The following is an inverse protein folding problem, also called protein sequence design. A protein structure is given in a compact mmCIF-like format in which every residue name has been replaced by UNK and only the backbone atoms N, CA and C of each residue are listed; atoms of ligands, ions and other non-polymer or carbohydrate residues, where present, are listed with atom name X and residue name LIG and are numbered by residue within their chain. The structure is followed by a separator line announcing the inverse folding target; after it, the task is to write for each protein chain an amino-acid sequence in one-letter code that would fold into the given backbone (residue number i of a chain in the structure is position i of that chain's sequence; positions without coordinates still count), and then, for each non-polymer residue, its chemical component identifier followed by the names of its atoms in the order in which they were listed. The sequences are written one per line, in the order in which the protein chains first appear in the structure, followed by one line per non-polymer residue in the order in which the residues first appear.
data_IF_860483639229
#
_entry.id   IF_860483639229
#
_cell.length_a   1.000
_cell.length_b   1.000
_cell.length_c   1.000
_cell.angle_alpha   90.00
_cell.angle_beta   90.00
_cell.angle_gamma   90.00
#
_symmetry.space_group_name_H-M   'P 1'
#
loop_
_entity.id
_entity.type
_entity.pdbx_description
1 polymer ?
#
# COMPACT_ATOMS: atom_id res chain seq x y z
N UNK A 1 -41.59 70.40 34.11
CA UNK A 1 -41.23 69.24 34.57
C UNK A 1 -40.40 68.69 34.16
N UNK A 2 -38.76 68.02 35.28
CA UNK A 2 -38.74 67.49 35.90
C UNK A 2 -38.65 66.47 34.73
N UNK A 3 -37.15 65.76 34.62
CA UNK A 3 -35.89 64.96 35.72
C UNK A 3 -34.85 65.60 35.44
N UNK A 4 -33.92 65.74 36.36
CA UNK A 4 -32.64 65.34 36.34
C UNK A 4 -31.94 63.97 36.66
N UNK A 5 -30.56 64.05 35.58
CA UNK A 5 -30.08 62.14 35.97
C UNK A 5 -29.05 63.17 37.07
N UNK A 6 -29.44 61.91 38.09
CA UNK A 6 -27.97 61.93 39.16
C UNK A 6 -28.07 60.40 39.09
N UNK A 7 -26.43 60.58 38.84
CA UNK A 7 -25.59 59.21 39.52
C UNK A 7 -25.53 60.22 40.97
N UNK A 8 -25.09 59.11 42.43
CA UNK A 8 -24.16 58.67 41.87
C UNK A 8 -24.23 56.87 42.99
N UNK A 9 -23.27 56.44 42.86
CA UNK A 9 -22.51 55.51 44.22
C UNK A 9 -22.34 54.33 43.85
N UNK A 10 -21.46 53.99 44.10
CA UNK A 10 -20.95 52.33 44.85
C UNK A 10 -21.63 51.13 45.01
N UNK A 11 -20.46 50.12 43.84
CA UNK A 11 -20.17 49.09 44.47
C UNK A 11 -19.00 48.44 43.82
N UNK A 12 -18.25 48.16 44.81
CA UNK A 12 -17.12 47.15 44.83
C UNK A 12 -17.19 46.01 43.92
N UNK A 13 -16.55 45.57 43.19
CA UNK A 13 -16.13 43.78 42.76
C UNK A 13 -14.84 44.25 42.13
N UNK A 14 -13.51 43.99 43.26
CA UNK A 14 -12.69 43.56 42.56
C UNK A 14 -12.90 42.04 42.18
N UNK A 15 -12.86 42.13 41.00
CA UNK A 15 -12.45 40.92 40.33
C UNK A 15 -11.11 40.42 40.01
N UNK A 16 -10.40 39.89 40.88
CA UNK A 16 -9.06 39.13 40.87
C UNK A 16 -9.45 38.16 39.63
N UNK A 17 -8.68 38.71 38.51
CA UNK A 17 -8.13 37.89 37.18
C UNK A 17 -7.31 36.95 37.74
N UNK A 18 -7.70 36.12 38.25
CA UNK A 18 -6.73 35.01 38.46
C UNK A 18 -6.41 34.14 36.89
N UNK A 19 -5.33 34.65 36.57
CA UNK A 19 -4.80 34.00 35.34
C UNK A 19 -4.16 32.22 35.86
N UNK A 20 -5.08 31.36 35.79
CA UNK A 20 -4.68 30.27 35.65
C UNK A 20 -3.90 29.91 33.93
N UNK A 21 -2.67 30.04 34.22
CA UNK A 21 -1.89 29.49 33.54
C UNK A 21 -2.06 27.92 33.03
N UNK A 22 -2.95 27.11 32.96
CA UNK A 22 -3.06 25.81 32.22
C UNK A 22 -1.43 25.98 31.32
N UNK A 23 -0.66 24.98 32.58
CA UNK A 23 0.40 24.42 32.11
C UNK A 23 -0.10 23.47 30.59
N UNK A 24 -0.26 23.59 29.83
CA UNK A 24 -0.39 22.78 29.10
C UNK A 24 0.69 21.32 28.67
N UNK A 25 0.39 20.30 29.06
CA UNK A 25 1.96 19.68 28.76
C UNK A 25 2.40 20.07 27.43
N UNK A 26 3.47 20.43 27.28
CA UNK A 26 4.24 20.73 26.28
C UNK A 26 4.70 18.79 26.16
N UNK A 27 3.69 18.30 24.95
CA UNK A 27 4.24 17.27 24.64
C UNK A 27 5.61 17.36 24.07
N UNK A 28 6.58 16.80 24.34
CA UNK A 28 8.19 16.93 23.91
C UNK A 28 7.53 16.52 22.06
N UNK A 29 7.62 17.89 21.46
CA UNK A 29 8.13 17.30 19.70
C UNK A 29 8.89 16.30 19.71
N UNK A 30 8.74 15.00 20.00
CA UNK A 30 9.65 14.19 19.18
C UNK A 30 9.94 14.09 17.89
N UNK A 31 11.14 14.86 17.83
CA UNK A 31 12.04 15.09 16.44
C UNK A 31 11.73 13.73 15.80
N UNK A 32 10.58 13.15 15.80
CA UNK A 32 10.31 11.33 14.89
C UNK A 32 10.80 11.43 13.58
N UNK A 33 12.02 10.48 13.33
CA UNK A 33 12.48 10.35 11.96
C UNK A 33 10.82 9.42 11.89
N UNK A 34 11.02 9.27 10.00
CA UNK A 34 10.26 8.46 9.72
C UNK A 34 9.98 6.93 10.45
N UNK A 35 8.40 6.68 10.35
CA UNK A 35 8.20 5.52 11.10
C UNK A 35 7.07 4.87 10.42
N UNK A 36 6.43 3.57 10.36
CA UNK A 36 6.34 2.50 10.10
C UNK A 36 5.03 1.82 11.11
N UNK A 37 3.93 2.25 10.46
CA UNK A 37 2.74 1.34 11.64
C UNK A 37 2.53 0.07 10.97
N UNK A 38 2.18 -0.78 11.53
CA UNK A 38 1.62 -2.39 11.61
C UNK A 38 0.28 -2.10 12.41
N UNK A 39 -1.26 -2.12 11.86
CA UNK A 39 -1.93 -2.31 12.37
C UNK A 39 -2.82 -3.80 12.32
N UNK A 40 -2.63 -5.05 12.38
CA UNK A 40 -3.10 -6.01 12.09
C UNK A 40 -3.77 -7.44 13.45
N UNK A 41 -4.63 -7.81 13.03
CA UNK A 41 -5.14 -8.42 14.32
C UNK A 41 -5.79 -7.70 15.80
N UNK A 42 -5.92 -6.24 15.15
CA UNK A 42 -6.92 -5.37 16.50
C UNK A 42 -5.62 -4.87 17.07
N UNK A 43 -4.26 -4.85 16.74
CA UNK A 43 -2.91 -4.31 17.27
C UNK A 43 -2.11 -3.50 16.29
N UNK A 44 -2.26 -2.24 16.73
CA UNK A 44 -1.15 -1.26 16.29
C UNK A 44 -0.36 -0.48 17.05
N UNK A 45 0.99 -0.98 16.31
CA UNK A 45 2.14 -0.96 16.34
C UNK A 45 2.52 0.01 15.56
N UNK A 46 3.82 1.16 16.07
CA UNK A 46 4.44 1.97 15.03
C UNK A 46 5.96 1.83 15.70
N UNK A 47 6.70 1.66 13.89
CA UNK A 47 8.02 1.26 14.51
C UNK A 47 8.76 2.62 13.90
N UNK A 48 10.09 3.34 14.62
CA UNK A 48 10.78 4.54 14.26
C UNK A 48 11.80 3.23 13.54
N UNK A 49 12.64 4.43 12.40
CA UNK A 49 13.12 3.62 11.69
C UNK A 49 14.66 3.54 12.31
N UNK A 50 15.19 4.34 13.36
CA UNK A 50 16.32 4.45 13.91
C UNK A 50 16.39 2.70 14.49
N UNK A 51 14.98 2.63 15.22
CA UNK A 51 15.13 1.37 16.40
C UNK A 51 14.46 -0.04 15.62
N UNK A 52 13.88 0.18 14.19
CA UNK A 52 14.18 -1.04 13.38
C UNK A 52 15.32 -1.31 12.57
N UNK A 53 16.17 -0.40 12.60
CA UNK A 53 17.85 -0.61 12.29
C UNK A 53 18.65 -1.30 13.29
N UNK A 54 18.08 -0.79 14.60
CA UNK A 54 19.06 -0.59 15.85
C UNK A 54 18.57 -2.50 16.57
N UNK A 55 17.62 -2.95 15.51
CA UNK A 55 17.03 -4.66 16.19
C UNK A 55 18.26 -5.35 15.66
N UNK A 56 18.07 -6.37 17.23
CA UNK A 56 19.07 -7.88 17.07
C UNK A 56 18.72 -8.96 15.74
N UNK A 57 17.59 -8.66 14.96
CA UNK A 57 17.38 -9.15 13.85
C UNK A 57 17.57 -8.77 12.70
N UNK A 58 17.93 -7.53 12.37
CA UNK A 58 18.00 -6.23 11.15
C UNK A 58 19.41 -7.12 11.04
N UNK A 59 19.20 -7.59 9.37
CA UNK A 59 20.42 -8.71 8.40
C UNK A 59 20.69 -7.44 7.49
N UNK A 60 21.95 -7.64 6.74
CA UNK A 60 22.20 -7.38 5.24
C UNK A 60 21.41 -8.37 4.22
N UNK A 61 20.28 -7.34 3.40
CA UNK A 61 19.74 -8.81 2.71
C UNK A 61 20.33 -8.16 0.98
N UNK A 62 20.69 -9.17 0.41
CA UNK A 62 21.17 -8.87 -1.00
C UNK A 62 20.22 -9.31 -2.07
N UNK A 63 19.76 -8.19 -2.78
CA UNK A 63 18.86 -8.66 -4.18
C UNK A 63 19.20 -8.40 -5.05
N UNK A 64 19.04 -9.10 -6.21
CA UNK A 64 20.60 -9.30 -7.03
C UNK A 64 19.49 -8.90 -8.62
N UNK A 65 18.68 -8.67 -8.04
CA UNK A 65 17.52 -8.05 -9.23
C UNK A 65 16.10 -7.06 -8.71
N UNK A 66 16.81 -6.32 -8.11
CA UNK A 66 15.57 -5.48 -7.39
C UNK A 66 14.20 -4.90 -8.75
N UNK A 67 13.45 -5.00 -8.03
CA UNK A 67 12.07 -4.82 -8.92
C UNK A 67 11.79 -3.33 -9.04
N UNK A 68 12.19 -2.49 -8.61
CA UNK A 68 12.13 -0.98 -8.60
C UNK A 68 13.18 -0.43 -9.02
N UNK A 69 13.95 -0.54 -8.69
CA UNK A 69 15.74 -0.04 -9.40
C UNK A 69 15.90 -0.75 -10.45
N UNK A 70 15.82 -2.06 -10.91
CA UNK A 70 16.14 -2.49 -12.02
C UNK A 70 17.52 -2.94 -12.34
N UNK A 71 18.47 -3.51 -10.96
CA UNK A 71 19.66 -3.73 -10.55
C UNK A 71 19.58 -3.89 -9.62
N UNK A 72 21.17 -4.80 -9.03
CA UNK A 72 21.57 -4.98 -7.97
C UNK A 72 21.37 -3.66 -6.63
N UNK A 73 20.71 -4.75 -5.12
CA UNK A 73 21.07 -3.75 -4.67
C UNK A 73 21.41 -4.32 -2.82
N UNK A 74 21.65 -3.55 -1.99
CA UNK A 74 21.95 -4.08 -0.70
C UNK A 74 21.10 -3.29 0.44
N UNK A 75 20.62 -4.21 1.21
CA UNK A 75 19.96 -3.27 2.12
C UNK A 75 19.47 -3.78 3.62
N UNK A 76 19.97 -2.72 4.62
CA UNK A 76 19.76 -2.94 5.66
C UNK A 76 18.32 -3.21 5.75
N UNK A 77 17.86 -4.82 6.67
CA UNK A 77 16.64 -5.10 6.42
C UNK A 77 16.30 -5.72 7.88
N UNK A 78 14.91 -6.30 8.19
CA UNK A 78 14.36 -6.96 9.24
C UNK A 78 13.22 -8.18 8.65
N UNK A 79 13.53 -9.17 9.04
CA UNK A 79 12.34 -9.94 8.65
C UNK A 79 11.31 -9.50 9.04
N UNK A 80 10.30 -9.65 8.01
CA UNK A 80 8.81 -9.40 7.89
C UNK A 80 8.29 -10.45 9.21
N UNK A 81 8.10 -11.58 8.90
CA UNK A 81 7.68 -12.46 9.70
C UNK A 81 7.90 -12.06 10.91
N UNK A 82 8.77 -11.83 11.35
CA UNK A 82 9.05 -10.97 13.32
C UNK A 82 8.52 -9.92 13.74
N UNK A 83 8.57 -9.00 12.76
CA UNK A 83 7.65 -8.12 12.88
C UNK A 83 6.85 -8.14 13.20
N UNK A 84 5.64 -8.40 12.05
CA UNK A 84 4.16 -9.00 12.03
C UNK A 84 4.12 -10.07 13.54
N UNK A 85 4.69 -11.18 13.70
CA UNK A 85 4.77 -11.99 14.81
C UNK A 85 5.16 -11.26 16.23
N UNK A 86 5.02 -10.13 16.11
CA UNK A 86 5.52 -9.31 17.48
C UNK A 86 3.76 -8.18 17.61
N UNK A 87 3.14 -8.52 16.39
CA UNK A 87 1.83 -7.63 16.50
C UNK A 87 0.56 -8.44 16.48
N UNK A 88 0.69 -10.36 16.25
CA UNK A 88 -0.39 -11.23 16.25
C UNK A 88 -0.60 -11.55 17.67
N UNK A 89 -1.72 -12.07 17.53
CA UNK A 89 -1.92 -12.45 19.04
C UNK A 89 -1.24 -13.85 19.61
N UNK A 90 -1.02 -14.14 20.88
CA UNK A 90 -0.47 -15.48 21.40
C UNK A 90 -1.22 -16.67 20.82
N UNK A 91 -1.99 -16.65 19.64
CA UNK A 91 -2.41 -17.62 18.48
C UNK A 91 -1.62 -17.54 17.61
N UNK A 92 -0.92 -16.95 17.31
CA UNK A 92 0.21 -17.16 15.89
C UNK A 92 -0.48 -17.02 14.75
N UNK A 93 -2.01 -16.77 14.33
CA UNK A 93 -2.16 -17.43 13.16
C UNK A 93 -3.52 -16.05 12.65
N UNK A 94 -3.30 -15.68 11.68
CA UNK A 94 -4.36 -14.37 11.57
C UNK A 94 -5.57 -15.26 10.91
N UNK A 95 -6.39 -14.81 11.29
CA UNK A 95 -8.62 -15.20 10.66
C UNK A 95 -8.50 -15.83 9.18
N UNK A 96 -8.98 -16.96 8.68
CA UNK A 96 -9.14 -17.50 7.94
C UNK A 96 -10.34 -15.97 6.98
N UNK A 97 -9.60 -15.73 5.57
CA UNK A 97 -9.87 -14.88 4.59
C UNK A 97 -9.35 -13.51 5.07
N UNK A 98 -8.21 -13.39 5.55
CA UNK A 98 -7.49 -12.11 6.05
C UNK A 98 -6.47 -12.08 4.89
N UNK A 99 -6.29 -10.97 4.54
CA UNK A 99 -4.93 -10.00 3.56
C UNK A 99 -4.47 -9.38 4.47
N UNK A 100 -2.75 -8.99 3.59
CA UNK A 100 -2.36 -7.42 4.22
C UNK A 100 -2.19 -6.93 3.43
N UNK A 101 -2.95 -5.28 3.48
CA UNK A 101 -2.70 -4.18 2.51
C UNK A 101 -1.30 -3.48 2.92
N UNK A 102 -0.22 -3.41 1.55
CA UNK A 102 1.17 -3.11 2.15
C UNK A 102 0.61 -1.32 1.43
N UNK A 103 0.51 -0.83 2.37
CA UNK A 103 -0.03 1.13 1.88
C UNK A 103 1.40 2.11 1.40
N UNK A 104 1.50 2.62 0.55
CA UNK A 104 2.59 3.55 0.32
C UNK A 104 1.85 4.62 0.59
N UNK A 105 2.81 5.63 0.96
CA UNK A 105 2.59 7.36 1.36
C UNK A 105 2.28 7.67 0.01
N UNK A 106 1.90 7.45 -1.28
CA UNK A 106 1.43 7.95 -2.60
C UNK A 106 0.33 7.03 -2.74
N UNK A 107 -0.16 6.80 -2.29
CA UNK A 107 -1.78 5.93 -2.25
C UNK A 107 -1.74 4.45 -2.82
N UNK A 108 -0.59 3.68 -3.01
CA UNK A 108 -0.55 2.88 -3.56
C UNK A 108 -0.45 1.75 -2.14
N UNK A 109 -1.18 0.48 -3.08
CA UNK A 109 -1.73 -1.03 -1.80
C UNK A 109 -1.67 -2.16 -2.08
N UNK A 110 -0.41 -2.85 -1.96
CA UNK A 110 -0.11 -3.89 -2.64
C UNK A 110 -1.09 -5.03 -1.70
N UNK A 111 -1.83 -6.10 -2.43
CA UNK A 111 -2.41 -7.42 -1.59
C UNK A 111 -1.48 -8.23 -1.17
N UNK A 112 -1.24 -8.42 -0.18
CA UNK A 112 0.00 -9.29 0.52
C UNK A 112 -0.85 -10.45 1.52
N UNK A 113 -0.56 -11.63 0.86
CA UNK A 113 -1.78 -12.61 1.44
C UNK A 113 -0.35 -13.19 2.81
N UNK A 114 -0.74 -13.26 3.76
CA UNK A 114 -0.23 -13.47 5.11
C UNK A 114 0.12 -14.56 5.23
N UNK A 115 0.26 -15.87 4.42
CA UNK A 115 1.12 -16.82 4.59
C UNK A 115 2.55 -16.37 3.59
N UNK A 116 2.42 -15.70 2.40
CA UNK A 116 3.63 -15.38 1.98
C UNK A 116 4.54 -14.35 2.61
N UNK A 117 3.64 -13.24 3.71
CA UNK A 117 4.35 -12.83 4.26
C UNK A 117 5.42 -12.96 5.46
N UNK A 118 4.80 -14.57 6.27
CA UNK A 118 4.98 -15.24 7.64
C UNK A 118 6.16 -15.62 7.14
N UNK A 119 6.49 -16.46 5.91
CA UNK A 119 7.37 -17.34 5.11
C UNK A 119 9.10 -17.29 5.83
N UNK A 120 9.42 -18.12 6.55
CA UNK A 120 11.01 -17.20 7.06
C UNK A 120 12.18 -18.62 6.23
N UNK A 121 11.23 -20.00 5.84
CA UNK A 121 12.44 -20.85 5.63
C UNK A 121 13.09 -20.87 3.87
N UNK A 122 13.53 -21.76 3.76
CA UNK A 122 14.65 -21.75 2.28
C UNK A 122 14.30 -22.50 1.45
N UNK A 123 13.05 -22.82 1.73
CA UNK A 123 12.33 -23.04 0.13
C UNK A 123 11.22 -22.30 -0.30
N UNK A 124 11.14 -20.99 0.24
CA UNK A 124 10.06 -20.33 -0.63
C UNK A 124 10.90 -18.86 -0.10
N UNK A 125 9.87 -17.57 -0.95
CA UNK A 125 9.96 -16.43 -1.13
C UNK A 125 10.21 -16.08 0.60
N UNK A 126 11.29 -15.14 1.20
CA UNK A 126 10.91 -14.57 2.31
C UNK A 126 11.35 -13.29 2.44
N UNK A 127 10.27 -12.39 2.72
CA UNK A 127 9.80 -10.91 2.89
C UNK A 127 11.16 -10.36 3.87
N UNK A 128 11.61 -9.21 4.01
CA UNK A 128 12.48 -8.38 4.56
C UNK A 128 11.57 -6.75 4.39
N UNK A 129 11.56 -6.10 5.50
CA UNK A 129 11.14 -4.09 5.54
C UNK A 129 12.55 -3.87 5.55
N UNK A 130 13.28 -3.98 4.33
CA UNK A 130 14.43 -2.86 3.47
C UNK A 130 13.90 -1.28 4.71
N UNK A 131 14.79 -0.92 5.65
CA UNK A 131 15.08 0.01 5.97
C UNK A 131 16.05 1.13 5.53
N UNK A 132 16.00 2.21 4.77
CA UNK A 132 16.87 3.30 4.36
C UNK A 132 17.96 4.59 5.81
N UNK A 133 18.90 3.98 6.20
CA UNK A 133 19.51 4.72 7.09
C UNK A 133 19.77 6.35 6.47
N UNK A 134 19.00 7.03 7.37
CA UNK A 134 19.61 8.78 7.53
C UNK A 134 20.76 9.46 6.62
N UNK A 135 22.04 8.29 6.97
CA UNK A 135 22.97 8.84 6.82
C UNK A 135 23.84 8.21 5.48
N UNK A 136 23.26 7.09 5.11
CA UNK A 136 23.22 6.75 3.80
C UNK A 136 22.10 6.42 3.28
N UNK A 137 21.11 7.33 3.07
CA UNK A 137 20.48 7.40 1.69
C UNK A 137 20.19 6.69 0.52
N UNK A 138 19.40 5.74 0.15
CA UNK A 138 19.55 4.90 -1.36
C UNK A 138 19.64 5.95 -2.31
N UNK A 139 19.96 5.55 -3.47
CA UNK A 139 19.61 6.41 -4.83
C UNK A 139 18.16 6.33 -5.06
N UNK A 140 17.94 7.67 -6.12
CA UNK A 140 16.56 7.64 -6.28
C UNK A 140 15.99 6.71 -7.42
N UNK A 141 14.71 6.51 -7.69
CA UNK A 141 14.02 5.32 -8.34
C UNK A 141 14.77 5.77 -9.90
N UNK A 142 14.71 4.83 -10.64
CA UNK A 142 14.86 5.43 -12.08
C UNK A 142 13.35 6.08 -12.41
N UNK A 143 14.02 7.32 -12.98
CA UNK A 143 12.84 8.53 -13.98
C UNK A 143 12.09 9.19 -12.06
N UNK A 144 12.46 8.81 -11.08
CA UNK A 144 11.43 9.96 -10.02
C UNK A 144 12.41 10.80 -9.40
N UNK A 145 12.35 11.52 -8.31
CA UNK A 145 13.02 12.14 -7.84
C UNK A 145 13.84 11.95 -6.18
N UNK A 146 12.68 10.80 -5.91
CA UNK A 146 12.49 10.15 -4.73
C UNK A 146 13.33 9.07 -4.66
N UNK A 147 13.86 8.54 -3.72
CA UNK A 147 14.30 6.83 -3.00
C UNK A 147 13.21 5.82 -2.79
N UNK A 148 13.14 4.54 -3.07
CA UNK A 148 12.42 3.49 -2.25
C UNK A 148 11.60 3.88 -0.95
N UNK A 149 12.80 4.60 -0.27
CA UNK A 149 12.95 4.99 1.13
C UNK A 149 11.99 5.66 1.77
N UNK A 150 11.42 5.40 3.28
CA UNK A 150 12.14 5.22 4.00
C UNK A 150 12.13 3.67 4.48
N UNK A 151 11.00 3.17 3.91
CA UNK A 151 10.83 1.66 4.08
C UNK A 151 10.25 1.20 3.24
N UNK A 152 11.18 -0.47 2.59
CA UNK A 152 10.47 -0.94 1.25
C UNK A 152 10.71 -2.10 1.54
N UNK A 153 9.36 -2.98 0.84
CA UNK A 153 9.02 -4.20 1.09
C UNK A 153 10.11 -5.21 -0.21
N UNK A 154 11.13 -5.70 0.20
CA UNK A 154 11.81 -6.75 -0.38
C UNK A 154 11.78 -7.89 -0.15
N UNK A 155 12.06 -8.80 -1.25
CA UNK A 155 11.44 -10.02 -1.39
C UNK A 155 12.95 -11.29 -1.61
N UNK A 156 13.74 -11.74 -0.72
CA UNK A 156 14.64 -12.86 -0.86
C UNK A 156 13.93 -14.09 -2.12
N UNK A 157 14.71 -14.27 -2.89
CA UNK A 157 13.82 -15.28 -4.22
C UNK A 157 11.91 -15.35 -3.98
N UNK A 158 11.77 -13.90 -4.90
CA UNK A 158 10.66 -14.08 -4.85
C UNK A 158 9.80 -14.98 -6.19
N UNK A 159 10.48 -15.44 -6.65
CA UNK A 159 10.01 -16.53 -7.92
C UNK A 159 9.79 -17.75 -7.08
N UNK A 160 10.50 -18.28 -5.87
CA UNK A 160 9.95 -19.59 -5.35
C UNK A 160 8.73 -19.60 -4.51
N UNK A 161 7.89 -17.97 -4.89
CA UNK A 161 6.76 -18.35 -3.97
C UNK A 161 5.60 -17.73 -4.84
N UNK A 162 6.06 -17.01 -6.45
CA UNK A 162 5.52 -16.68 -7.38
C UNK A 162 5.06 -14.84 -6.66
N UNK A 163 6.20 -14.25 -6.28
CA UNK A 163 5.78 -13.09 -5.81
C UNK A 163 5.43 -12.07 -6.78
N UNK A 164 4.64 -11.43 -7.12
CA UNK A 164 4.43 -10.20 -8.44
C UNK A 164 5.12 -8.93 -7.82
N UNK A 165 5.21 -8.10 -9.21
CA UNK A 165 5.78 -7.14 -9.09
C UNK A 165 4.84 -5.95 -7.86
N UNK A 166 3.74 -6.40 -8.31
CA UNK A 166 3.27 -4.87 -7.46
C UNK A 166 3.42 -5.56 -5.71
N UNK A 167 4.06 -6.42 -5.45
CA UNK A 167 4.25 -6.96 -3.47
C UNK A 167 5.17 -6.37 -3.46
N UNK A 168 6.02 -5.46 -4.15
CA UNK A 168 7.19 -4.68 -3.53
C UNK A 168 6.86 -3.29 -3.37
N UNK A 169 6.00 -3.14 -1.80
CA UNK A 169 5.51 -1.47 -2.00
C UNK A 169 6.61 -0.87 -1.11
N UNK A 170 7.72 0.06 -1.84
CA UNK A 170 8.51 1.14 -1.41
C UNK A 170 7.65 2.45 -0.80
N UNK A 171 8.47 3.06 -0.26
CA UNK A 171 7.87 4.15 0.06
C UNK A 171 7.02 3.89 1.47
N UNK A 172 7.22 2.81 2.05
CA UNK A 172 5.56 1.97 2.44
C UNK A 172 5.27 2.52 3.94
N UNK A 173 4.18 3.05 4.39
CA UNK A 173 3.67 3.88 5.22
C UNK A 173 3.18 3.09 6.12
N UNK A 174 2.19 2.03 6.10
CA UNK A 174 1.36 1.54 6.73
C UNK A 174 1.20 -0.41 5.85
N UNK A 175 1.38 -1.12 7.46
CA UNK A 175 0.75 -2.61 6.63
C UNK A 175 -0.51 -2.96 7.73
N UNK A 176 -1.65 -3.05 7.02
CA UNK A 176 -2.89 -3.30 7.78
C UNK A 176 -3.26 -5.13 7.50
N UNK A 177 -4.09 -5.08 8.30
CA UNK A 177 -5.18 -6.44 8.10
C UNK A 177 -5.99 -6.39 7.68
N UNK A 178 -7.12 -6.59 6.37
CA UNK A 178 -8.31 -6.94 5.93
C UNK A 178 -9.02 -7.79 5.61
N UNK A 179 -10.34 -7.91 5.36
CA UNK A 179 -10.86 -8.92 4.79
C UNK A 179 -10.59 -9.68 3.08
N UNK A 180 -10.20 -10.33 3.34
CA UNK A 180 -10.56 -11.25 1.66
C UNK A 180 -10.78 -10.19 0.80
N UNK A 181 -10.00 -9.78 -0.38
CA UNK A 181 -10.82 -8.50 -1.63
C UNK A 181 -12.19 -8.84 -1.76
N UNK A 182 -12.64 -10.22 -2.52
CA UNK A 182 -13.90 -10.41 -2.71
C UNK A 182 -14.83 -10.62 -1.56
N UNK A 183 -14.57 -10.24 -0.45
CA UNK A 183 -15.35 -10.40 0.49
C UNK A 183 -15.75 -9.20 1.12
N UNK A 184 -14.50 -8.42 0.86
CA UNK A 184 -14.79 -6.54 1.23
C UNK A 184 -15.47 -6.08 -0.02
N UNK A 185 -15.10 -6.63 -1.01
CA UNK A 185 -15.91 -5.71 -2.41
C UNK A 185 -16.55 -6.84 -3.06
N UNK A 186 -17.60 -7.48 -2.97
CA UNK A 186 -18.03 -8.63 -4.01
C UNK A 186 -18.58 -7.77 -4.96
N UNK A 187 -18.42 -6.98 -5.81
CA UNK A 187 -18.76 -5.87 -7.22
C UNK A 187 -16.89 -6.27 -7.67
N UNK A 188 -16.50 -7.15 -6.77
CA UNK A 188 -15.25 -7.38 -8.30
C UNK A 188 -15.22 -8.99 -8.32
N UNK A 189 -16.21 -9.38 -7.71
CA UNK A 189 -16.52 -11.21 -8.28
C UNK A 189 -17.20 -11.18 -9.73
N UNK A 190 -16.49 -12.16 -9.87
CA UNK A 190 -16.80 -12.59 -11.44
C UNK A 190 -18.14 -13.54 -11.61
N UNK A 191 -18.95 -13.65 -12.40
CA UNK A 191 -19.81 -14.47 -12.55
C UNK A 191 -19.80 -15.86 -11.79
N UNK A 192 -20.84 -15.64 -10.48
CA UNK A 192 -20.90 -17.36 -10.13
C UNK A 192 -20.82 -18.63 -10.58
N UNK A 193 -21.43 -18.80 -12.05
CA UNK A 193 -21.56 -19.43 -12.96
C UNK A 193 -20.32 -19.85 -13.64
N UNK A 194 -19.29 -19.29 -13.64
CA UNK A 194 -17.85 -19.65 -14.67
C UNK A 194 -17.63 -20.69 -14.10
N UNK A 195 -16.75 -21.76 -14.85
CA UNK A 195 -16.38 -22.78 -14.46
C UNK A 195 -14.88 -22.11 -13.29
N UNK A 196 -14.65 -23.38 -12.45
CA UNK A 196 -13.75 -22.60 -11.73
C UNK A 196 -12.44 -22.75 -12.18
N UNK A 197 -12.14 -23.03 -13.59
CA UNK A 197 -10.48 -23.07 -14.58
C UNK A 197 -11.20 -21.77 -15.15
N UNK A 198 -11.81 -21.12 -15.25
CA UNK A 198 -12.32 -19.82 -16.22
C UNK A 198 -10.87 -19.24 -16.27
N UNK A 199 -10.49 -18.48 -17.43
CA UNK A 199 -9.30 -17.56 -17.54
C UNK A 199 -9.72 -16.48 -16.94
N UNK A 200 -10.95 -15.77 -17.13
CA UNK A 200 -11.58 -15.07 -16.15
C UNK A 200 -11.29 -14.78 -14.93
N UNK A 201 -11.39 -16.16 -14.72
CA UNK A 201 -11.43 -16.32 -12.72
C UNK A 201 -10.15 -15.90 -12.41
N UNK A 202 -9.17 -16.58 -13.23
CA UNK A 202 -7.49 -16.20 -13.43
C UNK A 202 -7.40 -14.61 -13.25
N UNK A 203 -8.02 -13.97 -14.20
CA UNK A 203 -7.97 -13.08 -14.39
C UNK A 203 -8.18 -11.91 -13.47
N UNK A 204 -9.18 -12.08 -12.52
CA UNK A 204 -9.88 -11.97 -11.53
C UNK A 204 -8.78 -11.61 -10.57
N UNK A 205 -7.57 -13.09 -9.99
CA UNK A 205 -7.01 -12.89 -9.46
C UNK A 205 -5.41 -12.22 -9.76
N UNK A 206 -5.08 -12.39 -10.87
CA UNK A 206 -4.27 -11.48 -11.46
C UNK A 206 -4.84 -9.46 -11.29
N UNK A 207 -5.74 -9.50 -12.03
CA UNK A 207 -6.16 -8.12 -11.20
C UNK A 207 -6.01 -7.28 -9.66
N UNK A 208 -6.51 -8.73 -8.97
CA UNK A 208 -6.22 -8.32 -7.79
C UNK A 208 -4.98 -7.71 -6.65
N UNK A 209 -4.19 -8.55 -7.20
CA UNK A 209 -2.56 -8.54 -6.74
C UNK A 209 -1.98 -7.31 -7.56
N UNK A 210 -2.28 -7.56 -8.98
CA UNK A 210 -1.36 -6.79 -9.66
C UNK A 210 -1.72 -5.43 -10.18
N UNK A 211 -3.14 -5.00 -10.49
CA UNK A 211 -3.48 -3.80 -10.88
C UNK A 211 -4.52 -3.38 -9.56
N UNK A 212 -4.97 -4.09 -8.66
CA UNK A 212 -5.50 -3.07 -7.72
C UNK A 212 -4.74 -2.48 -7.17
N UNK A 213 -3.43 -2.57 -7.26
CA UNK A 213 -2.06 -1.81 -6.43
C UNK A 213 -2.66 -0.45 -6.58
N UNK A 214 -2.90 0.09 -7.77
CA UNK A 214 -3.08 1.27 -8.38
C UNK A 214 -4.12 1.77 -8.35
N UNK A 215 -4.87 0.68 -9.16
CA UNK A 215 -6.62 1.28 -9.44
C UNK A 215 -7.66 0.73 -8.47
N UNK A 216 -8.61 1.22 -8.76
CA UNK A 216 -9.96 0.57 -8.19
C UNK A 216 -10.65 0.02 -9.29
N UNK A 217 -11.96 -0.61 -8.94
CA UNK A 217 -12.82 -1.41 -10.02
C UNK A 217 -13.97 -1.23 -9.68
N UNK A 218 -15.33 -0.62 -10.05
CA UNK A 218 -16.46 -0.45 -9.43
C UNK A 218 -16.50 0.58 -8.50
N UNK A 219 -15.47 1.40 -7.85
CA UNK A 219 -15.31 2.07 -6.62
C UNK A 219 -14.45 1.28 -6.01
N UNK A 220 -14.39 -0.14 -5.99
CA UNK A 220 -13.75 -1.13 -4.89
C UNK A 220 -12.10 -1.11 -5.19
N UNK A 221 -11.43 -0.75 -4.21
CA UNK A 221 -10.23 -1.01 -4.01
C UNK A 221 -10.06 0.18 -2.92
N UNK A 222 -8.75 -0.02 -2.06
CA UNK A 222 -7.97 0.97 -0.98
C UNK A 222 -6.98 2.10 -1.77
N UNK A 223 -6.58 1.50 -3.20
CA UNK A 223 -5.69 2.47 -3.76
C UNK A 223 -6.31 3.95 -4.18
N UNK A 224 -5.72 4.55 -4.48
CA UNK A 224 -6.08 6.39 -4.80
C UNK A 224 -4.58 7.07 -5.96
N UNK A 225 -4.00 5.79 -6.46
CA UNK A 225 -2.92 6.49 -7.82
C UNK A 225 -3.33 6.30 -8.65
N UNK A 226 -4.49 5.50 -9.26
CA UNK A 226 -5.12 5.60 -10.73
C UNK A 226 -6.21 5.23 -10.49
N UNK A 227 -6.91 5.59 -11.78
CA UNK A 227 -8.27 5.78 -11.94
C UNK A 227 -9.13 4.97 -11.71
N UNK A 228 -10.81 4.59 -11.57
CA UNK A 228 -11.64 3.52 -11.73
C UNK A 228 -11.42 3.43 -12.79
N UNK A 229 -11.06 0.88 -12.95
CA UNK A 229 -11.16 0.92 -14.49
C UNK A 229 -12.76 -0.10 -14.61
N UNK A 230 -13.23 0.11 -14.60
CA UNK A 230 -14.98 0.26 -14.60
C UNK A 230 -15.81 1.50 -14.88
N UNK A 231 -15.25 2.80 -14.11
CA UNK A 231 -16.54 3.45 -14.29
C UNK A 231 -15.42 4.86 -14.74
N UNK A 232 -16.35 6.06 -15.27
CA UNK A 232 -17.43 5.69 -16.15
C UNK A 232 -17.16 4.95 -16.97
N UNK A 233 -15.92 4.75 -17.81
CA UNK A 233 -15.70 3.94 -19.10
C UNK A 233 -14.97 2.66 -18.76
N UNK A 234 -14.97 1.64 -19.04
CA UNK A 234 -14.33 0.15 -18.60
C UNK A 234 -12.82 0.60 -19.47
N UNK A 235 -11.54 -0.33 -19.88
CA UNK A 235 -10.71 0.27 -21.00
C UNK A 235 -11.13 -0.52 -21.97
N UNK A 236 -11.82 -1.76 -22.01
CA UNK A 236 -12.47 -2.39 -23.00
C UNK A 236 -13.51 -1.65 -24.25
N UNK A 237 -13.99 -0.90 -23.29
CA UNK A 237 -14.84 0.19 -24.21
C UNK A 237 -15.00 1.13 -25.34
N UNK A 238 -13.43 1.44 -24.86
CA UNK A 238 -12.79 2.53 -25.87
C UNK A 238 -10.97 2.19 -26.34
N UNK A 239 -10.58 1.02 -25.97
CA UNK A 239 -9.28 0.33 -26.34
C UNK A 239 -10.28 -1.32 -27.03
N UNK A 240 -9.05 -1.37 -27.74
CA UNK A 240 -9.14 -2.74 -28.88
C UNK A 240 -8.35 -3.62 -27.81
N UNK A 241 -8.27 -4.86 -27.95
CA UNK A 241 -7.76 -5.54 -26.80
C UNK A 241 -6.08 -5.73 -27.05
N UNK A 242 -5.81 -5.54 -28.42
CA UNK A 242 -4.63 -5.10 -28.88
C UNK A 242 -4.09 -3.82 -28.15
N UNK A 243 -5.01 -3.08 -28.27
CA UNK A 243 -4.21 -1.54 -27.96
C UNK A 243 -4.45 -1.24 -26.23
N UNK A 244 -4.94 -2.28 -25.37
CA UNK A 244 -5.13 -2.36 -23.52
C UNK A 244 -3.57 -2.85 -24.03
N UNK A 245 -3.67 -4.45 -24.51
CA UNK A 245 -2.02 -5.23 -23.83
C UNK A 245 -1.31 -4.08 -24.17
N UNK A 246 -1.00 -3.33 -25.34
CA UNK A 246 0.11 -2.41 -25.84
C UNK A 246 0.36 -1.65 -24.49
N UNK A 247 -0.65 -0.48 -23.93
CA UNK A 247 -1.38 0.21 -22.83
C UNK A 247 -0.45 -0.93 -21.61
N UNK A 248 -0.48 -1.90 -21.38
CA UNK A 248 -0.15 -2.22 -20.01
C UNK A 248 1.28 -2.32 -20.11
N UNK A 249 1.92 -3.50 -21.76
CA UNK A 249 3.06 -3.29 -21.62
C UNK A 249 3.91 -2.50 -21.46
N UNK A 250 3.59 -0.96 -22.10
CA UNK A 250 4.73 0.09 -22.11
C UNK A 250 3.36 1.48 -22.57
N UNK A 251 3.21 2.09 -20.84
CA UNK A 251 2.27 3.27 -21.28
C UNK A 251 2.64 4.57 -22.64
N UNK A 252 4.21 4.16 -22.08
CA UNK A 252 4.84 5.73 -22.84
C UNK A 252 4.67 5.30 -24.36
N UNK A 253 4.57 3.96 -24.92
CA UNK A 253 4.77 3.67 -26.15
C UNK A 253 3.14 3.63 -26.82
N UNK A 254 1.92 4.44 -26.24
CA UNK A 254 0.90 4.78 -26.61
C UNK A 254 0.84 6.32 -26.88
N UNK A 255 1.43 6.93 -25.06
CA UNK A 255 1.10 8.49 -25.04
C UNK A 255 2.09 8.50 -23.86
N UNK A 256 2.13 9.87 -23.92
CA UNK A 256 3.16 10.26 -22.79
C UNK A 256 2.48 11.66 -22.66
N UNK A 257 2.51 12.44 -21.48
CA UNK A 257 2.40 13.50 -20.62
C UNK A 257 2.91 13.23 -19.39
N UNK A 258 3.16 14.62 -18.86
CA UNK A 258 3.79 15.32 -17.58
C UNK A 258 3.04 14.55 -16.64
N UNK A 259 3.31 13.92 -15.62
CA UNK A 259 3.06 13.22 -14.31
C UNK A 259 2.38 11.91 -14.92
N UNK A 260 2.60 10.77 -16.24
CA UNK A 260 2.15 10.08 -16.24
C UNK A 260 2.80 8.97 -15.41
N UNK A 261 1.96 8.01 -14.27
CA UNK A 261 2.47 7.07 -12.78
C UNK A 261 2.77 5.56 -13.52
N UNK A 262 1.73 5.53 -14.42
CA UNK A 262 1.58 3.81 -14.76
C UNK A 262 2.73 3.46 -15.34
N UNK A 263 3.25 2.22 -14.56
CA UNK A 263 4.59 1.34 -15.19
C UNK A 263 4.41 0.86 -16.11
N UNK A 264 5.45 0.31 -17.08
CA UNK A 264 5.13 -1.02 -17.90
C UNK A 264 5.37 -2.23 -17.48
N UNK A 265 4.68 -3.17 -17.57
CA UNK A 265 5.08 -4.45 -17.06
C UNK A 265 5.14 -5.38 -18.60
N UNK A 266 6.80 -5.81 -17.87
CA UNK A 266 7.11 -6.74 -19.18
C UNK A 266 6.95 -8.30 -18.93
N UNK A 267 6.92 -9.24 -19.69
CA UNK A 267 6.92 -10.30 -19.38
C UNK A 267 7.16 -11.40 -18.18
N UNK A 268 8.46 -10.68 -17.95
CA UNK A 268 8.47 -11.39 -16.61
C UNK A 268 8.08 -11.02 -15.04
N UNK A 269 7.49 -9.41 -15.27
CA UNK A 269 6.37 -8.76 -14.37
C UNK A 269 5.33 -9.59 -14.51
N UNK A 270 4.79 -9.61 -15.79
CA UNK A 270 3.09 -9.99 -16.15
C UNK A 270 3.31 -10.90 -17.51
N UNK A 271 3.48 -12.14 -17.19
CA UNK A 271 3.33 -12.80 -18.57
C UNK A 271 2.15 -12.99 -19.73
N UNK A 272 2.22 -13.11 -20.88
CA UNK A 272 1.64 -12.84 -21.77
C UNK A 272 0.25 -13.35 -21.57
N UNK A 273 0.39 -14.83 -21.04
CA UNK A 273 -1.12 -15.75 -20.53
C UNK A 273 -1.39 -14.84 -19.69
N UNK A 274 -1.25 -14.57 -18.51
CA UNK A 274 -1.79 -13.41 -17.21
C UNK A 274 -2.17 -12.01 -17.59
N UNK A 275 -1.46 -11.23 -18.91
CA UNK A 275 -2.17 -10.41 -19.35
C UNK A 275 -3.34 -10.67 -20.48
N UNK A 276 -3.64 -11.57 -21.14
CA UNK A 276 -4.27 -12.16 -21.91
C UNK A 276 -5.97 -12.48 -20.48
N UNK A 277 -5.77 -13.54 -19.34
CA UNK A 277 -6.80 -13.07 -18.08
C UNK A 277 -6.90 -11.93 -17.75
N UNK A 278 -6.60 -10.93 -18.04
CA UNK A 278 -6.58 -9.68 -17.11
C UNK A 278 -7.84 -8.73 -17.75
N UNK A 279 -6.88 -8.95 -19.55
CA UNK A 279 -7.86 -8.43 -20.21
C UNK A 279 -9.27 -9.09 -20.61
N UNK A 280 -9.36 -9.81 -20.45
CA UNK A 280 -10.63 -11.29 -20.00
C UNK A 280 -11.66 -10.68 -19.07
N UNK A 281 -10.62 -10.64 -18.16
CA UNK A 281 -11.35 -10.37 -16.67
C UNK A 281 -11.95 -8.77 -16.68
N UNK A 282 -11.29 -8.04 -17.35
CA UNK A 282 -11.83 -6.12 -17.43
C UNK A 282 -12.89 -6.44 -18.34
N UNK A 283 -12.80 -7.18 -19.41
CA UNK A 283 -14.01 -7.03 -20.59
C UNK A 283 -15.43 -8.02 -19.67
N UNK A 284 -14.73 -8.67 -19.16
CA UNK A 284 -16.41 -9.35 -18.11
C UNK A 284 -16.83 -8.58 -17.23
N UNK A 285 -15.98 -7.40 -16.50
CA UNK A 285 -16.52 -6.31 -15.70
C UNK A 285 -17.08 -5.61 -16.31
N UNK A 286 -16.73 -4.98 -17.56
CA UNK A 286 -17.57 -3.97 -18.10
C UNK A 286 -18.89 -4.33 -18.22
N UNK A 287 -19.34 -5.20 -18.43
CA UNK A 287 -20.68 -6.01 -18.38
C UNK A 287 -21.71 -5.77 -16.94
N UNK A 288 -20.54 -5.48 -15.73
CA UNK A 288 -21.46 -5.80 -14.77
C UNK A 288 -20.25 -4.42 -13.85
N UNK A 289 -20.73 -3.10 -14.55
CA UNK A 289 -20.91 -1.97 -13.62
C UNK A 289 -22.06 -1.95 -12.64
N UNK A 290 -21.32 -1.80 -11.01
CA UNK A 290 -22.29 -1.39 -10.68
C UNK A 290 -22.73 -0.13 -10.27
N UNK A 291 -23.46 0.51 -9.50
CA UNK A 291 -24.29 1.49 -9.59
C UNK A 291 -23.13 2.84 -8.77
#
# INVERSE_FOLDING_TARGET
MRKPSLGPVAGRLLAALSLLFVALPLHPALAGGPALTIAVAGTERVFDRDALLARPDAVTVDIPADISYGRPMSYRAVPLASLLGTAIAPSGDFPPGTVLEGVASDGFTAQLPPELCLRSGPDGAVAFLAVEPADRPWPNLPGKAVSAGPFYLVWVRPEASGVRSEQWPYQLARIVSSDDPLRRWPQLAVEPGLPADSAIRAGQAVFITQCMACHTLNGAGSATMGPDLNRPMNPTDYLTPAGLKTLIRDPRSVRTWPGQQMPGFDTAMLSDADLDRVVAYLGHMAGRKAP
#
